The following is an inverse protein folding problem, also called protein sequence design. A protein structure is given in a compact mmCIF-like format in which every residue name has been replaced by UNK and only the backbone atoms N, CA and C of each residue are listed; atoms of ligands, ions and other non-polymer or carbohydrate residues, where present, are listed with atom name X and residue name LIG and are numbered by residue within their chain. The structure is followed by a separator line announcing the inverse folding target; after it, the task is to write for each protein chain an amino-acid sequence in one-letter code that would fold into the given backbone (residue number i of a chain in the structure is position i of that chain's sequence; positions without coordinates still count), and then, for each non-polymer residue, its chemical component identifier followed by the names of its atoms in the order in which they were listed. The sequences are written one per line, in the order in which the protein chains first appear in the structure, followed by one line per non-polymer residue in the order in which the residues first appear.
data_IF_001570250029
#
_entry.id   IF_001570250029
#
_cell.length_a   1.000
_cell.length_b   1.000
_cell.length_c   1.000
_cell.angle_alpha   90.00
_cell.angle_beta   90.00
_cell.angle_gamma   90.00
#
_symmetry.space_group_name_H-M   'P 1'
#
loop_
_entity.id
_entity.type
_entity.pdbx_description
1 polymer ?
#
# COMPACT_ATOMS: atom_id res chain seq x y z
N UNK A 1 51.34 -22.11 -36.75
CA UNK A 1 51.64 -21.54 -35.53
C UNK A 1 51.01 -20.22 -35.56
N UNK A 2 51.38 -19.30 -36.12
CA UNK A 2 50.92 -17.85 -36.29
C UNK A 2 49.82 -17.81 -36.48
N UNK A 3 48.45 -18.67 -37.72
CA UNK A 3 47.53 -18.16 -37.48
C UNK A 3 46.38 -18.64 -36.44
N UNK A 4 46.71 -19.53 -35.94
CA UNK A 4 46.25 -19.94 -33.78
C UNK A 4 46.08 -18.83 -33.11
N UNK A 5 47.43 -18.26 -33.44
CA UNK A 5 47.24 -16.52 -32.36
C UNK A 5 46.83 -15.55 -32.78
N UNK A 6 46.51 -15.58 -34.07
CA UNK A 6 45.55 -14.47 -34.27
C UNK A 6 44.50 -14.20 -34.35
N UNK A 7 43.80 -15.74 -33.99
CA UNK A 7 42.20 -16.25 -34.14
C UNK A 7 42.04 -16.12 -32.52
N UNK A 8 42.97 -16.74 -31.57
CA UNK A 8 42.96 -16.13 -30.31
C UNK A 8 42.66 -14.12 -29.83
N UNK A 9 43.69 -13.60 -30.40
CA UNK A 9 43.74 -12.33 -29.79
C UNK A 9 42.77 -11.41 -30.90
N UNK A 10 41.73 -12.07 -32.13
CA UNK A 10 40.67 -11.34 -32.33
C UNK A 10 39.19 -11.93 -31.27
N UNK A 11 39.39 -13.07 -30.84
CA UNK A 11 38.59 -13.29 -29.87
C UNK A 11 38.27 -12.83 -28.86
N UNK A 12 40.13 -12.57 -28.26
CA UNK A 12 40.06 -11.67 -26.72
C UNK A 12 39.56 -9.99 -27.06
N UNK A 13 39.96 -9.54 -28.35
CA UNK A 13 39.37 -7.75 -29.02
C UNK A 13 38.44 -7.88 -29.36
N UNK A 14 37.73 -9.07 -29.07
CA UNK A 14 35.92 -8.88 -29.24
C UNK A 14 34.92 -9.05 -28.24
N UNK A 15 35.41 -10.05 -26.98
CA UNK A 15 35.14 -9.99 -25.96
C UNK A 15 35.46 -8.53 -25.28
N UNK A 16 36.31 -8.19 -25.73
CA UNK A 16 37.05 -6.65 -24.92
C UNK A 16 35.96 -5.53 -25.34
N UNK A 17 35.48 -5.87 -26.72
CA UNK A 17 34.89 -4.50 -27.16
C UNK A 17 33.27 -4.60 -26.76
N UNK A 18 32.93 -6.53 -26.67
CA UNK A 18 31.39 -6.23 -25.53
C UNK A 18 31.19 -6.24 -24.37
N UNK A 19 32.44 -6.03 -23.70
CA UNK A 19 32.60 -5.73 -22.32
C UNK A 19 32.12 -3.97 -22.38
N UNK A 20 33.04 -3.38 -23.24
CA UNK A 20 33.38 -1.88 -23.24
C UNK A 20 31.64 -1.48 -23.97
N UNK A 21 30.81 -2.02 -24.79
CA UNK A 21 28.90 -1.74 -25.39
C UNK A 21 28.73 -2.02 -24.27
N UNK A 22 28.72 -2.85 -23.05
CA UNK A 22 28.21 -3.04 -22.36
C UNK A 22 28.21 -2.21 -20.42
N UNK A 23 29.01 -1.58 -20.74
CA UNK A 23 29.49 -0.54 -19.62
C UNK A 23 29.32 0.72 -20.34
N UNK A 24 28.89 1.76 -21.88
CA UNK A 24 28.47 2.28 -21.60
C UNK A 24 27.08 2.13 -21.89
N UNK A 25 26.62 2.44 -20.21
CA UNK A 25 25.47 3.42 -19.97
C UNK A 25 24.18 4.05 -20.49
N UNK A 26 23.28 2.92 -19.84
CA UNK A 26 22.17 3.42 -19.22
C UNK A 26 22.65 4.30 -18.46
N UNK A 27 22.50 5.98 -19.06
CA UNK A 27 22.26 7.13 -18.54
C UNK A 27 20.93 6.84 -17.29
N UNK A 28 20.68 6.19 -16.41
CA UNK A 28 20.29 6.19 -15.36
C UNK A 28 19.36 8.23 -14.75
N UNK A 29 19.15 8.75 -15.90
CA UNK A 29 18.51 9.94 -15.24
C UNK A 29 17.56 9.12 -14.35
N UNK A 30 17.83 9.16 -13.00
CA UNK A 30 16.61 7.92 -12.32
C UNK A 30 16.36 9.23 -11.17
N UNK A 31 17.49 10.09 -10.96
CA UNK A 31 17.12 10.79 -9.55
C UNK A 31 16.21 11.95 -9.86
N UNK A 32 16.14 12.46 -10.79
CA UNK A 32 14.82 13.56 -10.61
C UNK A 32 13.39 13.30 -11.18
N UNK A 33 13.37 11.87 -11.57
CA UNK A 33 12.31 11.59 -12.11
C UNK A 33 11.98 10.19 -10.69
N UNK A 34 12.53 9.72 -10.03
CA UNK A 34 11.88 9.05 -8.78
C UNK A 34 11.03 9.99 -8.04
N UNK A 35 11.69 11.21 -7.83
CA UNK A 35 11.47 12.37 -7.01
C UNK A 35 10.15 12.73 -6.99
N UNK A 36 10.51 13.03 -8.24
CA UNK A 36 9.16 13.61 -9.45
C UNK A 36 7.85 12.78 -9.19
N UNK A 37 8.07 11.40 -9.23
CA UNK A 37 6.99 10.57 -9.27
C UNK A 37 6.50 10.07 -8.10
N UNK A 38 7.39 10.37 -6.84
CA UNK A 38 6.98 10.28 -5.66
C UNK A 38 6.37 11.44 -5.40
N UNK A 39 6.86 12.51 -5.30
CA UNK A 39 5.88 13.98 -5.04
C UNK A 39 4.65 13.81 -5.58
N UNK A 40 4.49 12.91 -6.65
CA UNK A 40 3.41 13.54 -6.95
C UNK A 40 2.48 12.19 -6.62
N UNK A 41 2.81 10.73 -6.55
CA UNK A 41 2.11 9.65 -5.42
C UNK A 41 2.16 10.25 -3.88
N UNK A 42 2.48 11.27 -3.32
CA UNK A 42 2.58 11.73 -2.04
C UNK A 42 1.51 12.60 -2.51
N UNK A 43 1.42 13.82 -3.27
CA UNK A 43 -0.37 14.66 -3.48
C UNK A 43 -1.23 13.76 -3.58
N UNK A 44 -1.75 12.53 -4.09
CA UNK A 44 -2.54 12.00 -3.96
C UNK A 44 -2.78 11.03 -2.90
N UNK A 45 -1.77 10.36 -1.67
CA UNK A 45 -2.15 9.75 -0.98
C UNK A 45 -2.33 11.46 0.60
N UNK A 46 -2.22 12.62 0.07
CA UNK A 46 -2.20 13.22 0.88
C UNK A 46 -4.04 13.82 0.40
N UNK A 47 -4.53 13.84 -0.72
CA UNK A 47 -5.72 14.21 -0.86
C UNK A 47 -6.09 12.89 -0.06
N UNK A 48 -6.12 11.76 0.16
CA UNK A 48 -6.92 10.26 1.00
C UNK A 48 -6.29 10.51 2.84
N UNK A 49 -6.18 11.69 3.10
CA UNK A 49 -5.76 11.85 4.67
C UNK A 49 -6.80 11.92 5.84
N UNK A 50 -7.99 12.43 4.95
CA UNK A 50 -9.29 12.80 5.62
C UNK A 50 -10.22 12.23 5.25
N UNK A 51 -10.43 10.79 4.90
CA UNK A 51 -11.76 10.15 4.19
C UNK A 51 -12.34 8.70 4.52
N UNK A 52 -13.65 8.60 4.58
CA UNK A 52 -14.49 7.73 4.85
C UNK A 52 -14.63 7.12 3.25
N UNK A 53 -14.00 5.69 2.60
CA UNK A 53 -14.09 5.09 1.37
C UNK A 53 -14.85 3.59 1.77
N UNK A 54 -15.99 3.51 1.34
CA UNK A 54 -16.22 2.27 1.29
C UNK A 54 -15.43 1.19 -0.15
N UNK A 55 -15.52 0.11 0.55
CA UNK A 55 -14.79 -1.28 -0.15
C UNK A 55 -15.27 -2.61 0.02
N UNK A 56 -15.06 -3.06 -1.47
CA UNK A 56 -15.46 -5.01 -1.55
C UNK A 56 -13.81 -4.92 -2.27
N UNK A 57 -13.53 -5.89 -1.27
CA UNK A 57 -12.41 -6.33 -1.08
C UNK A 57 -12.60 -8.45 -1.51
N UNK A 58 -11.70 -8.47 -2.27
CA UNK A 58 -11.28 -9.95 -2.63
C UNK A 58 -10.47 -10.79 -2.70
N UNK A 59 -9.97 -11.74 -1.84
CA UNK A 59 -8.65 -12.73 -1.57
C UNK A 59 -8.58 -13.40 -2.55
N UNK A 60 -7.35 -13.91 -2.90
CA UNK A 60 -7.16 -14.71 -4.61
C UNK A 60 -7.03 -16.15 -4.09
N UNK A 61 -6.89 -16.44 -2.82
CA UNK A 61 -7.33 -17.90 -2.05
C UNK A 61 -8.73 -18.25 -1.26
N UNK A 62 -9.45 -17.03 -1.28
CA UNK A 62 -10.50 -17.37 -1.16
C UNK A 62 -11.09 -16.85 -2.26
N UNK A 63 -12.62 -17.78 -2.52
CA UNK A 63 -13.42 -17.69 -3.58
C UNK A 63 -14.68 -16.73 -2.80
N UNK A 64 -14.29 -15.54 -1.88
CA UNK A 64 -15.53 -14.72 -1.07
C UNK A 64 -14.72 -13.49 -1.30
N UNK A 65 -15.96 -12.34 -1.34
CA UNK A 65 -15.71 -11.02 -1.41
C UNK A 65 -16.09 -10.25 0.15
N UNK A 66 -15.36 -9.44 0.68
CA UNK A 66 -16.18 -8.87 2.23
C UNK A 66 -15.72 -7.21 1.82
N UNK A 67 -16.89 -6.90 2.25
CA UNK A 67 -17.17 -5.13 2.62
C UNK A 67 -17.46 -4.38 3.78
N UNK A 68 -16.75 -3.25 3.56
CA UNK A 68 -16.61 -2.54 4.42
C UNK A 68 -16.00 -1.19 4.19
N UNK A 69 -15.86 -0.12 5.34
CA UNK A 69 -15.03 1.24 5.22
C UNK A 69 -14.06 1.10 5.68
N UNK A 70 -13.16 1.76 5.13
CA UNK A 70 -11.83 2.61 5.43
C UNK A 70 -11.98 3.68 5.55
N UNK A 71 -11.24 4.54 6.80
CA UNK A 71 -10.87 5.62 7.27
C UNK A 71 -9.78 6.04 7.84
N UNK A 72 -9.53 6.85 7.31
CA UNK A 72 -8.30 7.67 7.39
C UNK A 72 -8.89 9.04 8.03
N UNK A 73 -7.76 9.34 9.17
CA UNK A 73 -8.05 10.62 9.96
C UNK A 73 -6.66 11.57 9.90
N UNK A 74 -6.81 12.72 9.59
CA UNK A 74 -5.46 13.87 9.58
C UNK A 74 -4.18 12.83 9.16
N UNK A 75 -4.67 12.15 8.42
CA UNK A 75 -3.18 10.98 7.87
C UNK A 75 -2.49 10.82 8.63
N UNK A 76 -2.87 10.23 10.26
CA UNK A 76 -2.57 9.97 11.07
C UNK A 76 -2.97 8.69 11.91
N UNK A 77 -4.44 8.44 11.48
CA UNK A 77 -5.16 7.32 12.27
C UNK A 77 -5.70 7.06 11.22
N UNK A 78 -6.16 5.47 11.25
CA UNK A 78 -7.09 4.85 10.12
C UNK A 78 -7.67 3.36 10.74
N UNK A 79 -8.66 3.21 10.32
CA UNK A 79 -9.82 1.83 10.65
C UNK A 79 -10.25 1.41 9.55
N UNK A 80 -9.59 -0.23 9.42
CA UNK A 80 -10.65 -0.67 8.20
C UNK A 80 -11.81 -1.57 9.52
N UNK A 81 -12.79 -1.20 9.18
CA UNK A 81 -14.09 -1.70 9.28
C UNK A 81 -14.76 -2.62 8.37
N UNK A 82 -14.70 -4.05 7.97
CA UNK A 82 -15.22 -4.70 7.91
C UNK A 82 -16.59 -5.03 8.28
N UNK A 83 -17.69 -5.25 7.58
CA UNK A 83 -19.02 -5.52 8.14
C UNK A 83 -19.34 -7.30 7.76
N UNK A 84 -20.16 -7.73 8.91
CA UNK A 84 -20.94 -9.27 8.65
C UNK A 84 -20.87 -9.36 7.45
N UNK A 85 -20.44 -10.83 6.84
CA UNK A 85 -19.71 -11.71 7.68
C UNK A 85 -18.27 -11.79 8.08
N UNK A 86 -17.54 -10.69 7.53
CA UNK A 86 -15.89 -11.00 7.65
C UNK A 86 -15.68 -10.29 9.44
N UNK A 87 -15.09 -10.95 10.00
CA UNK A 87 -14.65 -11.76 11.29
C UNK A 87 -13.49 -10.14 11.67
N UNK A 88 -12.99 -9.29 11.24
CA UNK A 88 -11.78 -8.57 11.24
C UNK A 88 -12.39 -7.32 11.67
N UNK A 89 -11.45 -6.11 12.69
CA UNK A 89 -11.51 -4.84 12.46
C UNK A 89 -10.07 -4.39 12.72
N UNK A 90 -10.08 -3.89 12.15
CA UNK A 90 -8.64 -2.80 12.39
C UNK A 90 -8.24 -1.85 12.33
N UNK A 91 -7.58 -1.20 12.96
CA UNK A 91 -7.39 0.37 13.89
C UNK A 91 -6.09 0.57 13.75
N UNK A 92 -5.78 1.53 13.93
CA UNK A 92 -4.04 1.78 14.07
C UNK A 92 -3.96 3.13 14.00
N UNK A 93 -2.25 3.62 14.11
CA UNK A 93 -2.12 4.85 13.08
C UNK A 93 -0.44 4.39 12.98
N UNK A 94 0.29 5.41 12.75
CA UNK A 94 1.98 5.03 11.92
C UNK A 94 2.64 4.53 12.77
N UNK A 95 3.03 3.55 13.91
CA UNK A 95 3.51 3.32 15.23
C UNK A 95 2.72 1.42 15.67
N UNK A 96 1.50 1.52 15.78
CA UNK A 96 0.85 0.27 16.72
C UNK A 96 -0.56 0.11 15.60
N UNK A 97 -1.21 -0.90 15.56
CA UNK A 97 -2.09 -1.39 14.37
C UNK A 97 -2.23 -2.10 15.27
N UNK A 98 -3.66 -2.43 15.72
CA UNK A 98 -4.55 -3.82 16.38
C UNK A 98 -5.40 -4.38 15.23
N UNK A 99 -5.29 -5.42 15.24
CA UNK A 99 -6.35 -6.55 14.58
C UNK A 99 -7.18 -7.01 15.73
N UNK A 100 -8.52 -7.07 15.58
CA UNK A 100 -9.88 -8.11 16.27
C UNK A 100 -10.24 -8.86 15.69
N UNK A 101 -9.73 -10.26 15.63
CA UNK A 101 -10.88 -11.13 15.32
C UNK A 101 -12.01 -11.62 16.43
N UNK A 102 -13.21 -11.21 15.62
CA UNK A 102 -14.67 -11.46 16.16
C UNK A 102 -14.46 -12.97 16.47
N UNK A 103 -14.03 -14.26 15.48
CA UNK A 103 -14.34 -14.90 15.43
C UNK A 103 -13.80 -16.26 17.16
N UNK A 104 -12.47 -15.45 16.68
CA UNK A 104 -11.66 -15.79 17.94
C UNK A 104 -11.41 -15.42 19.31
N UNK A 105 -12.20 -14.09 19.03
CA UNK A 105 -12.55 -12.87 20.36
C UNK A 105 -11.11 -12.61 21.20
N UNK A 106 -9.84 -12.48 20.04
CA UNK A 106 -8.54 -12.09 20.23
C UNK A 106 -8.35 -10.50 19.91
N UNK A 107 -7.25 -10.14 20.64
CA UNK A 107 -6.56 -8.98 19.28
C UNK A 107 -5.17 -9.38 19.54
N UNK A 108 -4.88 -8.98 18.45
CA UNK A 108 -2.86 -9.14 17.72
C UNK A 108 -2.50 -7.64 17.65
N UNK A 109 -1.45 -6.98 18.51
CA UNK A 109 -1.07 -6.04 18.27
C UNK A 109 0.58 -6.14 17.67
N UNK A 110 0.49 -5.23 16.55
CA UNK A 110 1.65 -4.91 15.93
C UNK A 110 1.97 -3.86 15.80
N UNK A 111 3.85 -3.28 15.30
CA UNK A 111 4.51 -2.55 15.50
C UNK A 111 3.77 -2.05 14.00
N UNK A 112 3.79 -0.67 13.85
CA UNK A 112 3.51 0.19 11.98
C UNK A 112 4.15 -0.80 11.37
N UNK A 113 5.51 -0.79 11.32
CA UNK A 113 6.68 -1.14 10.43
C UNK A 113 6.45 -2.71 10.34
N UNK A 114 5.41 -3.38 11.13
CA UNK A 114 4.89 -5.04 10.76
C UNK A 114 3.85 -5.40 10.00
N UNK A 115 3.12 -3.89 9.73
CA UNK A 115 1.97 -3.78 9.14
C UNK A 115 1.88 -3.28 7.34
N UNK A 116 1.84 -3.77 6.32
CA UNK A 116 1.96 -3.75 4.65
C UNK A 116 1.23 -2.29 4.61
N UNK A 117 0.14 -2.23 5.21
CA UNK A 117 -0.74 -1.05 4.43
C UNK A 117 -0.85 0.22 5.24
N UNK A 118 0.75 0.40 5.94
CA UNK A 118 0.55 1.64 6.54
C UNK A 118 1.44 2.57 5.91
N UNK A 119 1.50 2.54 4.94
CA UNK A 119 2.10 3.02 3.49
C UNK A 119 1.34 4.43 3.20
N UNK A 120 -0.27 4.32 3.88
CA UNK A 120 -0.69 6.07 3.83
C UNK A 120 -0.54 6.61 4.64
N UNK A 121 0.32 6.85 5.56
CA UNK A 121 0.55 7.37 7.14
C UNK A 121 1.78 8.52 6.79
N UNK A 122 2.78 7.65 6.11
CA UNK A 122 4.47 8.29 6.38
C UNK A 122 4.84 9.15 5.34
N UNK A 123 5.47 10.43 5.58
CA UNK A 123 5.93 11.10 4.81
C UNK A 123 7.23 10.40 4.00
N UNK A 124 8.14 11.14 3.46
CA UNK A 124 8.67 11.38 2.32
C UNK A 124 10.27 10.34 3.33
N UNK A 125 10.58 11.18 4.41
CA UNK A 125 12.05 10.61 4.57
C UNK A 125 11.49 9.01 5.28
N UNK A 126 10.80 8.48 6.01
CA UNK A 126 10.47 7.22 6.49
C UNK A 126 9.60 6.72 5.29
N UNK A 127 9.02 7.08 4.58
CA UNK A 127 8.80 6.36 3.60
C UNK A 127 9.86 5.64 2.54
N UNK A 128 10.56 6.31 1.77
CA UNK A 128 12.33 6.11 1.26
C UNK A 128 12.61 4.86 2.56
N UNK A 129 12.98 5.19 3.21
CA UNK A 129 13.85 4.22 4.31
C UNK A 129 13.21 2.38 4.04
N UNK A 130 11.85 2.12 3.45
CA UNK A 130 10.67 1.12 3.83
C UNK A 130 10.69 0.75 2.77
N UNK A 131 10.14 1.58 1.52
CA UNK A 131 9.52 1.40 0.32
C UNK A 131 10.59 2.03 -1.27
N UNK A 132 9.79 1.23 -2.12
CA UNK A 132 10.72 1.80 -3.47
C UNK A 132 9.53 2.01 -4.12
N UNK A 133 9.74 2.83 -5.15
CA UNK A 133 8.52 3.04 -6.73
C UNK A 133 9.00 1.94 -7.34
N UNK A 134 8.32 0.77 -7.46
CA UNK A 134 8.92 0.05 -8.76
C UNK A 134 8.32 0.26 -10.03
N UNK A 135 7.30 0.48 -10.43
CA UNK A 135 6.66 0.68 -11.57
C UNK A 135 5.92 2.13 -11.31
N UNK A 136 5.54 3.00 -12.61
CA UNK A 136 4.60 4.08 -12.54
C UNK A 136 4.09 4.30 -13.68
N UNK A 137 2.94 4.35 -13.99
CA UNK A 137 2.10 3.86 -15.67
C UNK A 137 0.88 4.95 -15.39
N UNK A 138 0.51 5.58 -16.37
CA UNK A 138 -1.15 5.63 -17.11
C UNK A 138 -1.62 5.21 -17.63
N UNK A 139 -2.99 4.04 -17.08
CA UNK A 139 -3.50 3.76 -17.82
C UNK A 139 -5.27 4.93 -17.60
N UNK A 140 -5.60 4.77 -19.05
CA UNK A 140 -7.03 5.31 -19.13
C UNK A 140 -7.12 6.45 -17.90
N UNK A 141 -8.17 6.79 -17.22
CA UNK A 141 -8.31 7.74 -16.18
C UNK A 141 -7.53 7.71 -14.71
N UNK A 142 -6.77 6.72 -14.89
CA UNK A 142 -6.11 5.89 -13.85
C UNK A 142 -4.26 6.00 -13.81
N UNK A 143 -4.20 6.47 -12.92
CA UNK A 143 -2.48 7.12 -12.16
C UNK A 143 -2.19 5.75 -11.37
N UNK A 144 -1.75 4.73 -11.93
CA UNK A 144 -0.59 3.61 -11.16
C UNK A 144 0.60 4.11 -10.34
N UNK A 145 0.65 3.29 -9.47
CA UNK A 145 2.22 3.21 -8.45
C UNK A 145 2.02 2.02 -8.28
N UNK A 146 3.13 0.91 -8.27
CA UNK A 146 3.90 -0.31 -7.39
C UNK A 146 4.81 0.02 -7.03
N UNK A 147 4.49 -0.25 -5.83
CA UNK A 147 5.46 0.34 -4.25
C UNK A 147 5.91 -1.18 -4.06
N UNK A 148 7.36 -1.12 -3.55
CA UNK A 148 7.98 -2.45 -2.94
C UNK A 148 7.83 -1.82 -1.28
N UNK A 149 7.54 -2.72 -0.06
CA UNK A 149 8.18 -2.67 0.83
C UNK A 149 9.21 -3.46 0.79
N UNK A 150 10.16 -3.11 1.50
CA UNK A 150 11.48 -3.59 1.72
C UNK A 150 11.97 -4.16 2.79
N UNK A 151 10.87 -4.20 3.97
CA UNK A 151 10.85 -5.13 4.99
C UNK A 151 10.69 -6.46 5.10
N UNK A 152 8.72 -6.18 4.31
CA UNK A 152 7.78 -7.28 4.17
C UNK A 152 8.46 -8.17 2.70
N UNK A 153 9.05 -7.16 2.10
CA UNK A 153 9.01 -7.74 0.84
C UNK A 153 8.29 -8.34 0.02
N UNK A 154 6.80 -7.37 -0.27
CA UNK A 154 5.92 -7.67 -0.40
C UNK A 154 5.95 -6.25 -1.39
N UNK A 155 4.54 -6.41 -2.60
CA UNK A 155 4.43 -5.22 -3.22
C UNK A 155 3.05 -4.95 -3.14
N UNK A 156 2.99 -2.98 -3.34
CA UNK A 156 1.83 -2.79 -3.39
C UNK A 156 1.68 -1.85 -4.62
N UNK A 157 0.01 -2.24 -5.29
CA UNK A 157 -0.27 -1.23 -5.97
C UNK A 157 -1.23 -0.82 -5.89
N UNK A 158 -1.50 0.74 -6.15
CA UNK A 158 -2.26 2.11 -5.80
C UNK A 158 -2.80 2.29 -7.42
N UNK A 159 -4.24 2.70 -7.66
CA UNK A 159 -4.67 3.50 -8.38
C UNK A 159 -5.03 4.30 -7.87
N UNK A 160 -4.96 5.32 -8.69
CA UNK A 160 -6.00 6.82 -8.04
C UNK A 160 -6.59 7.36 -9.48
N UNK A 161 -7.68 8.07 -9.27
CA UNK A 161 -8.32 8.66 -10.59
C UNK A 161 -8.00 9.48 -10.61
N UNK A 162 -7.48 10.21 -11.63
CA UNK A 162 -6.84 11.14 -12.15
C UNK A 162 -7.45 12.41 -12.03
N UNK A 163 -8.72 12.69 -12.31
CA UNK A 163 -9.34 13.90 -11.87
C UNK A 163 -9.81 14.01 -10.42
N UNK A 164 -10.43 13.09 -9.53
CA UNK A 164 -11.16 13.32 -8.51
C UNK A 164 -9.50 13.04 -7.67
N UNK A 165 -8.59 12.53 -7.95
CA UNK A 165 -7.27 12.41 -7.07
C UNK A 165 -7.76 11.28 -6.05
N UNK A 166 -8.61 10.37 -6.11
CA UNK A 166 -9.06 9.88 -5.39
C UNK A 166 -8.67 8.03 -5.78
N UNK A 167 -8.39 7.57 -4.18
CA UNK A 167 -7.87 6.15 -4.52
C UNK A 167 -9.37 5.31 -4.87
N UNK A 168 -9.11 4.46 -5.88
CA UNK A 168 -9.52 3.64 -6.66
C UNK A 168 -9.24 2.03 -6.31
N UNK A 169 -7.91 1.88 -6.43
CA UNK A 169 -7.91 0.60 -5.73
C UNK A 169 -6.31 0.40 -5.13
N UNK A 170 -6.61 -0.92 -4.22
CA UNK A 170 -5.39 -1.24 -3.34
C UNK A 170 -4.83 -2.87 -4.26
N UNK A 171 -3.73 -3.27 -4.19
CA UNK A 171 -4.00 -4.49 -4.44
C UNK A 171 -2.27 -5.05 -3.71
N UNK A 172 -2.27 -5.74 -3.19
CA UNK A 172 -1.57 -6.14 -2.21
C UNK A 172 -0.99 -7.90 -2.66
N UNK A 173 0.39 -7.91 -3.16
CA UNK A 173 0.35 -9.22 -3.53
C UNK A 173 1.93 -9.71 -2.48
N UNK A 174 1.34 -10.90 -1.97
CA UNK A 174 1.95 -11.80 -0.90
C UNK A 174 2.52 -12.67 -1.70
N UNK A 175 3.38 -13.81 -1.09
CA UNK A 175 3.66 -14.58 -1.44
C UNK A 175 2.87 -15.61 -3.03
N UNK A 176 2.19 -16.36 -1.98
CA UNK A 176 0.85 -17.28 -2.85
C UNK A 176 -0.34 -16.32 -3.04
N UNK A 177 -0.65 -15.38 -1.90
CA UNK A 177 -1.90 -14.22 -2.08
C UNK A 177 -1.79 -13.05 -3.17
N UNK A 178 -3.10 -12.40 -3.33
CA UNK A 178 -3.22 -11.07 -4.00
C UNK A 178 -4.76 -10.85 -3.50
N UNK A 179 -4.15 -9.54 -2.43
CA UNK A 179 -5.59 -9.40 -2.07
C UNK A 179 -6.04 -8.09 -2.78
N UNK A 180 -7.29 -7.76 -3.53
CA UNK A 180 -7.46 -7.39 -4.36
C UNK A 180 -8.69 -6.33 -3.69
N UNK A 181 -8.31 -4.85 -3.52
CA UNK A 181 -9.41 -3.90 -2.94
C UNK A 181 -10.59 -2.75 -3.44
N UNK A 182 -11.13 -2.67 -4.01
CA UNK A 182 -12.05 -1.46 -4.72
C UNK A 182 -12.43 -0.63 -3.93
N UNK A 183 -12.49 0.39 -3.98
CA UNK A 183 -12.72 2.00 -3.63
C UNK A 183 -14.41 2.35 -4.35
N UNK A 184 -14.78 2.61 -4.02
CA UNK A 184 -16.14 3.07 -4.93
C UNK A 184 -16.75 4.21 -3.97
N UNK A 185 -17.16 4.67 -3.02
CA UNK A 185 -17.68 5.86 -2.64
C UNK A 185 -16.49 6.44 -1.35
N UNK A 186 -16.08 7.65 -2.21
CA UNK A 186 -15.14 8.17 -1.58
C UNK A 186 -15.74 9.40 -0.30
N UNK A 187 -15.85 9.66 0.58
CA UNK A 187 -16.69 10.55 1.32
C UNK A 187 -15.16 11.92 1.96
N UNK A 188 -15.19 12.75 1.49
CA UNK A 188 -14.17 13.84 2.92
C UNK A 188 -14.90 14.12 3.70
N UNK A 189 -14.39 14.10 5.10
CA UNK A 189 -14.71 13.99 6.43
C UNK A 189 -13.42 14.95 7.31
N UNK A 190 -14.10 15.89 8.09
CA UNK A 190 -13.34 16.79 8.82
C UNK A 190 -13.71 16.97 10.03
N UNK A 191 -14.20 15.38 10.43
CA UNK A 191 -13.81 14.62 12.18
C UNK A 191 -14.20 13.27 11.84
N UNK A 192 -13.50 13.46 12.80
CA UNK A 192 -14.15 11.26 13.52
C UNK A 192 -13.67 11.05 14.64
N UNK A 193 -14.84 10.42 15.82
CA UNK A 193 -14.63 10.25 17.12
C UNK A 193 -13.13 9.65 17.26
N UNK A 194 -11.96 9.88 18.23
CA UNK A 194 -11.15 9.19 18.75
C UNK A 194 -10.81 7.61 19.29
N UNK A 195 -12.45 7.31 19.49
CA UNK A 195 -12.35 5.69 19.47
C UNK A 195 -12.93 5.30 18.35
N UNK A 196 -12.78 5.38 16.88
CA UNK A 196 -13.09 4.68 16.23
C UNK A 196 -11.39 4.18 15.82
N UNK A 197 -10.47 4.31 16.34
CA UNK A 197 -8.68 4.54 16.10
C UNK A 197 -8.21 3.83 16.84
N UNK A 198 -8.58 2.59 18.21
CA UNK A 198 -8.34 1.94 19.06
C UNK A 198 -9.48 0.42 19.61
N UNK A 199 -8.92 -0.46 20.11
CA UNK A 199 -9.25 -0.92 20.56
C UNK A 199 -8.79 -1.24 22.07
N UNK A 200 -10.02 -0.91 22.80
CA UNK A 200 -9.39 -1.13 24.14
C UNK A 200 -9.73 -2.79 24.66
N UNK A 201 -8.77 -3.10 25.76
CA UNK A 201 -8.56 -4.46 25.54
C UNK A 201 -9.29 -5.25 26.49
N UNK A 202 -10.05 -6.22 25.12
CA UNK A 202 -10.84 -7.39 25.41
C UNK A 202 -11.11 -7.60 26.35
N UNK A 203 -10.34 -8.49 27.31
CA UNK A 203 -10.24 -9.13 28.58
C UNK A 203 -11.20 -8.23 29.62
N UNK A 204 -10.96 -6.86 29.33
CA UNK A 204 -11.82 -5.70 30.57
C UNK A 204 -12.73 -5.58 29.96
N UNK A 205 -13.02 -4.90 28.99
CA UNK A 205 -14.07 -4.25 28.39
C UNK A 205 -14.92 -4.79 27.89
N UNK A 206 -15.03 -6.18 27.49
CA UNK A 206 -15.35 -6.73 26.74
C UNK A 206 -15.25 -6.59 24.80
N UNK A 207 -15.65 -7.73 23.94
CA UNK A 207 -14.95 -7.17 23.04
C UNK A 207 -15.83 -5.65 22.10
N UNK A 208 -14.94 -4.90 21.13
CA UNK A 208 -14.96 -4.15 20.45
C UNK A 208 -16.25 -4.21 19.65
N UNK A 209 -17.21 -3.21 19.97
CA UNK A 209 -18.78 -3.23 18.98
C UNK A 209 -18.80 -3.47 17.61
N UNK A 210 -19.10 -4.62 16.99
CA UNK A 210 -18.92 -4.74 15.24
C UNK A 210 -20.21 -3.60 14.52
N UNK A 211 -19.90 -2.70 14.13
CA UNK A 211 -20.29 -1.44 13.67
C UNK A 211 -21.05 -1.87 12.16
N UNK A 212 -21.97 -1.46 11.53
CA UNK A 212 -22.31 -1.81 10.46
C UNK A 212 -22.27 0.01 9.72
N UNK A 213 -22.24 -0.10 8.59
CA UNK A 213 -22.16 1.21 7.82
C UNK A 213 -23.36 2.34 8.53
N UNK A 214 -24.41 2.09 8.66
CA UNK A 214 -25.18 3.01 9.33
C UNK A 214 -25.12 3.48 10.96
N UNK A 215 -24.11 2.67 11.42
CA UNK A 215 -23.60 3.23 12.82
C UNK A 215 -22.41 3.73 12.99
N UNK A 216 -21.67 3.06 11.85
CA UNK A 216 -19.92 3.80 11.45
C UNK A 216 -20.11 5.56 11.02
N UNK A 217 -21.32 6.02 10.46
CA UNK A 217 -21.32 7.07 9.79
C UNK A 217 -22.07 8.05 10.94
N UNK A 218 -22.38 7.57 12.65
CA UNK A 218 -22.70 8.45 13.82
C UNK A 218 -21.10 8.86 14.16
N UNK A 219 -20.13 8.55 13.84
CA UNK A 219 -18.69 8.90 14.76
C UNK A 219 -17.87 9.11 13.67
N UNK A 220 -18.38 10.32 12.56
CA UNK A 220 -17.69 10.75 11.38
C UNK A 220 -18.85 12.03 10.63
N UNK A 221 -18.45 12.94 10.51
CA UNK A 221 -18.87 14.06 9.52
C UNK A 221 -17.65 14.66 8.44
#
# INVERSE_FOLDING_TARGET
MKLLYKIKLLKYFLLLIFSLTFLNGEKKIFANNEEQIFNKMLTFLLNSQNVAMDFIQTDSNENKSYTGTMLISNGKNFRVNYYYPASFLIVGNEYNVSIYDYDMDSVLRLRGEEYSNIFFLRDYKEFTKNFTIKKHRLKKSLEIFEIFNKKLQTSVKLAFDIKSKELKTLEIKEYENEIFTNFTKVQKINFADKELFFIKNPDRFGPPKRLNKKDLKNFYR
#
